data_IF_881195071363
#
_entry.id   IF_881195071363
#
_cell.length_a   1.000
_cell.length_b   1.000
_cell.length_c   1.000
_cell.angle_alpha   90.00
_cell.angle_beta   90.00
_cell.angle_gamma   90.00
#
_symmetry.space_group_name_H-M   'P 1'
#
loop_
_entity.id
_entity.type
_entity.pdbx_description
1 polymer ?
#
# COMPACT_ATOMS: atom_id res chain seq x y z
N UNK A 1 29.47 -29.62 37.46
CA UNK A 1 28.05 -29.80 37.94
C UNK A 1 27.39 -28.67 37.37
N UNK A 2 26.43 -28.75 36.09
CA UNK A 2 24.89 -27.97 35.98
C UNK A 2 24.89 -28.28 34.92
N UNK A 3 23.98 -29.54 35.25
CA UNK A 3 23.68 -30.28 34.00
C UNK A 3 22.22 -29.76 32.78
N UNK A 4 22.35 -29.29 31.27
CA UNK A 4 21.31 -29.17 30.51
C UNK A 4 20.55 -30.01 30.29
N UNK A 5 18.76 -29.87 30.71
CA UNK A 5 17.97 -30.32 30.36
C UNK A 5 17.40 -30.18 29.07
N UNK A 6 17.79 -30.90 28.69
CA UNK A 6 17.24 -31.25 26.71
C UNK A 6 15.74 -31.42 27.35
N UNK A 7 15.10 -30.42 26.79
CA UNK A 7 13.10 -30.68 26.45
C UNK A 7 13.34 -30.85 24.49
N UNK A 8 13.31 -32.03 23.93
CA UNK A 8 13.28 -32.18 22.89
C UNK A 8 11.40 -32.18 22.22
N UNK A 9 11.32 -30.94 21.75
CA UNK A 9 9.76 -30.61 20.86
C UNK A 9 9.67 -31.63 19.64
N UNK A 10 9.22 -32.79 19.82
CA UNK A 10 8.69 -33.71 18.78
C UNK A 10 7.76 -32.90 17.74
N UNK A 11 7.93 -32.88 16.93
CA UNK A 11 7.12 -32.05 15.75
C UNK A 11 6.46 -33.28 15.33
N UNK A 12 4.86 -32.60 15.01
CA UNK A 12 4.03 -34.15 14.96
C UNK A 12 3.65 -34.18 13.31
N UNK A 13 3.96 -35.87 12.94
CA UNK A 13 4.44 -36.09 11.80
C UNK A 13 3.23 -36.52 11.27
N UNK A 14 2.93 -35.39 9.77
CA UNK A 14 2.27 -35.69 9.01
C UNK A 14 1.88 -36.49 8.02
N UNK A 15 0.70 -37.48 8.05
CA UNK A 15 0.84 -38.44 7.90
C UNK A 15 0.43 -38.23 6.02
N UNK A 16 1.30 -38.47 5.20
CA UNK A 16 1.07 -38.91 3.71
C UNK A 16 0.00 -39.38 3.29
N UNK A 17 -1.08 -39.03 3.01
CA UNK A 17 -2.33 -39.49 2.08
C UNK A 17 -2.33 -39.34 0.88
N UNK A 18 -1.51 -39.43 0.01
CA UNK A 18 -1.64 -39.74 -1.25
C UNK A 18 -1.91 -40.90 -1.48
N UNK A 19 -3.28 -41.18 -2.53
CA UNK A 19 -3.94 -42.10 -3.15
C UNK A 19 -5.60 -42.47 -2.78
N UNK A 20 -6.51 -41.70 -2.89
CA UNK A 20 -7.42 -42.47 -3.55
C UNK A 20 -7.55 -42.16 -4.64
N UNK A 21 -8.33 -42.93 -5.71
CA UNK A 21 -8.46 -42.50 -7.20
C UNK A 21 -9.92 -42.34 -7.75
N UNK A 22 -9.71 -41.35 -9.17
CA UNK A 22 -10.68 -41.50 -9.74
C UNK A 22 -12.38 -41.16 -9.43
N UNK A 23 -12.45 -40.04 -10.08
CA UNK A 23 -13.53 -39.83 -10.69
C UNK A 23 -13.60 -38.13 -11.13
N UNK A 24 -12.92 -38.33 -12.93
CA UNK A 24 -13.30 -36.77 -13.10
C UNK A 24 -14.40 -36.49 -13.21
N UNK A 25 -14.66 -35.35 -13.19
CA UNK A 25 -16.04 -34.36 -13.45
C UNK A 25 -14.87 -33.06 -13.61
N UNK A 26 -14.82 -33.23 -15.39
CA UNK A 26 -14.81 -31.85 -15.83
C UNK A 26 -16.11 -31.14 -16.37
N UNK A 27 -16.47 -30.62 -15.13
CA UNK A 27 -17.76 -29.91 -14.97
C UNK A 27 -17.28 -28.82 -15.32
N UNK A 28 -17.71 -27.87 -17.00
CA UNK A 28 -17.43 -26.48 -17.93
C UNK A 28 -18.71 -25.85 -17.01
N UNK A 29 -18.35 -25.08 -15.83
CA UNK A 29 -19.55 -24.16 -15.25
C UNK A 29 -20.25 -23.51 -16.51
N UNK A 30 -20.78 -23.79 -17.02
CA UNK A 30 -21.91 -23.18 -18.16
C UNK A 30 -22.11 -22.14 -17.84
N UNK A 31 -21.88 -21.13 -18.37
CA UNK A 31 -22.68 -19.13 -18.29
C UNK A 31 -24.11 -19.49 -18.69
N UNK A 32 -24.59 -18.63 -17.77
CA UNK A 32 -25.97 -18.77 -17.48
C UNK A 32 -26.22 -17.30 -18.98
N UNK A 33 -27.24 -17.90 -19.76
CA UNK A 33 -26.91 -17.00 -20.88
C UNK A 33 -28.79 -15.81 -20.69
N UNK A 34 -28.56 -14.67 -21.22
CA UNK A 34 -29.85 -13.79 -20.81
C UNK A 34 -31.20 -14.28 -21.47
N UNK A 35 -32.38 -13.66 -20.06
CA UNK A 35 -33.34 -14.65 -20.53
C UNK A 35 -34.29 -13.66 -20.25
N UNK A 36 -35.62 -13.88 -20.75
CA UNK A 36 -37.03 -13.28 -19.65
C UNK A 36 -37.06 -13.42 -18.10
N UNK A 37 -36.42 -14.76 -17.95
CA UNK A 37 -35.99 -15.18 -16.62
C UNK A 37 -35.00 -15.16 -16.14
N UNK A 38 -33.78 -14.43 -16.55
CA UNK A 38 -32.64 -13.90 -15.89
C UNK A 38 -32.01 -12.80 -17.09
N UNK A 39 -32.45 -11.26 -16.80
CA UNK A 39 -31.65 -10.42 -17.45
C UNK A 39 -30.38 -10.37 -17.18
N UNK A 40 -29.81 -9.32 -18.29
CA UNK A 40 -28.62 -9.43 -17.88
C UNK A 40 -28.27 -8.04 -17.05
N UNK A 41 -27.41 -8.88 -16.06
CA UNK A 41 -27.44 -7.53 -14.44
C UNK A 41 -26.61 -6.35 -14.94
N UNK A 42 -26.13 -6.31 -16.30
CA UNK A 42 -25.44 -5.05 -16.46
C UNK A 42 -26.29 -4.15 -17.56
N UNK A 43 -26.47 -4.51 -18.09
CA UNK A 43 -27.48 -3.94 -19.18
C UNK A 43 -28.92 -3.98 -19.19
N UNK A 44 -29.59 -5.12 -18.50
CA UNK A 44 -30.85 -5.60 -18.41
C UNK A 44 -31.46 -6.32 -20.07
N UNK A 45 -30.94 -7.06 -20.95
CA UNK A 45 -31.67 -7.54 -21.76
C UNK A 45 -31.47 -9.00 -21.59
N UNK A 46 -32.78 -9.07 -22.05
CA UNK A 46 -33.64 -10.24 -21.74
C UNK A 46 -34.10 -11.48 -22.98
N UNK A 47 -33.74 -10.69 -24.30
CA UNK A 47 -34.34 -11.10 -25.09
C UNK A 47 -33.29 -12.30 -26.42
N UNK A 48 -32.04 -11.64 -26.55
CA UNK A 48 -31.78 -12.45 -27.79
C UNK A 48 -30.17 -13.28 -26.77
N UNK A 49 -30.35 -13.58 -25.87
CA UNK A 49 -29.42 -14.36 -24.89
C UNK A 49 -27.83 -14.24 -25.54
N UNK A 50 -27.48 -12.65 -26.08
CA UNK A 50 -26.51 -12.55 -26.18
C UNK A 50 -25.15 -12.08 -25.23
N UNK A 51 -26.11 -11.58 -23.77
CA UNK A 51 -25.14 -11.15 -22.33
C UNK A 51 -25.00 -12.51 -22.42
N UNK A 52 -24.20 -13.28 -21.04
CA UNK A 52 -23.98 -14.27 -20.31
C UNK A 52 -23.48 -13.92 -18.93
N UNK A 53 -23.81 -14.46 -17.55
CA UNK A 53 -23.29 -14.48 -15.90
C UNK A 53 -22.93 -15.73 -16.03
N UNK A 54 -21.79 -15.44 -15.47
CA UNK A 54 -21.12 -16.61 -14.78
C UNK A 54 -22.16 -16.99 -13.74
N UNK A 55 -21.82 -18.40 -13.32
CA UNK A 55 -22.95 -19.33 -12.10
C UNK A 55 -22.81 -18.72 -10.69
N UNK A 56 -21.22 -17.81 -10.61
CA UNK A 56 -21.06 -17.53 -9.58
C UNK A 56 -21.93 -15.86 -9.00
N UNK A 57 -22.53 -15.61 -9.79
CA UNK A 57 -23.25 -14.43 -9.74
C UNK A 57 -21.92 -12.88 -10.41
N UNK A 58 -21.01 -12.97 -9.86
CA UNK A 58 -19.62 -12.16 -10.16
C UNK A 58 -19.08 -11.47 -11.21
N UNK A 59 -19.06 -12.27 -12.11
CA UNK A 59 -19.02 -12.08 -13.27
C UNK A 59 -20.00 -12.22 -14.82
N UNK A 60 -20.19 -11.02 -15.52
CA UNK A 60 -21.13 -10.77 -16.64
C UNK A 60 -20.18 -10.11 -17.75
N UNK A 61 -20.93 -11.27 -18.78
CA UNK A 61 -20.21 -10.50 -20.50
C UNK A 61 -21.79 -10.06 -21.03
N UNK A 62 -21.50 -8.51 -21.05
CA UNK A 62 -22.37 -7.47 -21.72
C UNK A 62 -22.02 -7.31 -23.58
N UNK A 63 -23.05 -7.71 -23.62
CA UNK A 63 -23.10 -7.24 -25.39
C UNK A 63 -23.37 -5.81 -25.88
N UNK A 64 -24.20 -5.32 -24.81
CA UNK A 64 -24.59 -3.99 -25.32
C UNK A 64 -23.46 -2.73 -24.62
N UNK A 65 -22.89 -2.96 -23.66
CA UNK A 65 -21.95 -2.55 -23.53
C UNK A 65 -20.19 -2.89 -23.60
N UNK A 66 -19.72 -3.10 -24.97
CA UNK A 66 -18.58 -3.83 -25.24
C UNK A 66 -17.29 -3.07 -24.59
N UNK A 67 -17.16 -1.79 -24.75
CA UNK A 67 -16.33 -0.84 -24.54
C UNK A 67 -16.24 -0.36 -22.96
N UNK A 68 -17.40 -0.77 -22.03
CA UNK A 68 -17.12 -0.26 -20.91
C UNK A 68 -17.82 1.46 -21.12
N UNK A 69 -18.30 1.82 -21.99
CA UNK A 69 -19.09 3.40 -21.97
C UNK A 69 -20.30 3.48 -22.16
N UNK A 70 -21.11 4.20 -21.09
CA UNK A 70 -22.50 3.72 -20.24
C UNK A 70 -23.09 3.35 -20.06
N UNK A 71 -22.73 2.07 -19.05
CA UNK A 71 -23.20 1.38 -18.18
C UNK A 71 -23.60 2.40 -16.16
N UNK A 72 -24.07 1.44 -15.98
CA UNK A 72 -24.59 2.02 -14.50
C UNK A 72 -23.13 1.39 -13.91
N UNK A 73 -22.71 2.27 -13.47
CA UNK A 73 -20.82 1.78 -12.67
C UNK A 73 -21.15 1.56 -10.83
N UNK A 74 -22.87 2.01 -10.83
CA UNK A 74 -22.83 1.22 -9.21
C UNK A 74 -22.02 0.43 -8.58
N UNK A 75 -23.22 -1.09 -9.32
CA UNK A 75 -22.93 -1.99 -9.07
C UNK A 75 -21.48 -3.15 -10.06
N UNK A 76 -21.20 -2.50 -10.97
CA UNK A 76 -20.29 -3.63 -12.12
C UNK A 76 -19.35 -2.66 -12.29
N UNK A 77 -18.34 -3.45 -12.53
CA UNK A 77 -16.70 -2.69 -12.79
C UNK A 77 -16.44 -3.37 -14.19
N UNK A 78 -16.49 -2.84 -15.28
CA UNK A 78 -15.13 -3.09 -16.53
C UNK A 78 -14.28 -3.76 -16.26
N UNK A 79 -14.01 -4.67 -17.08
CA UNK A 79 -13.06 -5.31 -16.61
C UNK A 79 -12.31 -5.41 -18.11
N UNK A 80 -12.40 -5.00 -19.12
CA UNK A 80 -12.22 -5.40 -20.25
C UNK A 80 -13.36 -6.49 -21.13
N UNK A 81 -12.74 -6.76 -22.48
CA UNK A 81 -13.54 -7.66 -23.28
C UNK A 81 -13.39 -8.76 -23.28
N UNK A 82 -14.22 -10.23 -24.05
CA UNK A 82 -13.91 -11.55 -23.80
C UNK A 82 -12.85 -11.28 -24.84
N UNK A 83 -12.49 -12.94 -25.15
CA UNK A 83 -11.39 -13.13 -25.46
C UNK A 83 -11.64 -13.12 -27.69
N UNK A 84 -12.90 -12.61 -27.57
CA UNK A 84 -13.68 -12.52 -29.41
C UNK A 84 -13.66 -11.47 -29.55
N UNK A 85 -13.85 -10.30 -28.66
CA UNK A 85 -13.84 -8.82 -28.51
C UNK A 85 -15.57 -8.46 -27.90
N UNK A 86 -16.25 -9.49 -28.53
CA UNK A 86 -17.68 -8.93 -28.82
C UNK A 86 -18.18 -8.81 -27.58
N UNK A 87 -18.25 -9.00 -26.26
CA UNK A 87 -18.49 -8.71 -25.15
C UNK A 87 -17.66 -7.88 -24.17
N UNK A 88 -18.24 -7.14 -23.41
CA UNK A 88 -17.82 -6.14 -22.15
C UNK A 88 -17.51 -7.19 -20.86
N UNK A 89 -16.64 -7.40 -20.35
CA UNK A 89 -16.41 -8.60 -19.08
C UNK A 89 -16.78 -7.88 -18.18
N UNK A 90 -17.44 -7.84 -17.00
CA UNK A 90 -17.96 -6.60 -15.72
C UNK A 90 -17.53 -8.04 -14.74
N UNK A 91 -17.07 -7.10 -13.66
CA UNK A 91 -17.23 -8.06 -12.35
C UNK A 91 -17.84 -7.19 -11.66
N UNK A 92 -19.00 -8.19 -10.72
CA UNK A 92 -20.13 -7.32 -9.63
C UNK A 92 -18.52 -6.67 -8.95
N UNK A 93 -18.95 -5.22 -8.21
CA UNK A 93 -18.32 -4.70 -7.37
C UNK A 93 -18.12 -5.20 -5.94
N UNK A 94 -17.41 -6.54 -5.32
CA UNK A 94 -17.49 -6.60 -3.83
C UNK A 94 -17.52 -5.45 -3.09
N UNK A 95 -18.44 -5.50 -2.42
CA UNK A 95 -18.73 -4.86 -0.81
C UNK A 95 -17.41 -5.78 -0.27
N UNK A 96 -16.62 -4.85 -0.37
CA UNK A 96 -15.46 -6.16 0.50
C UNK A 96 -15.48 -4.98 2.10
N UNK A 97 -16.36 -5.37 2.93
CA UNK A 97 -16.01 -4.35 3.95
C UNK A 97 -15.31 -3.19 4.33
N UNK A 98 -15.23 -2.17 4.36
CA UNK A 98 -13.89 -1.40 4.04
C UNK A 98 -13.19 -1.77 5.70
N UNK A 99 -11.77 -1.97 5.36
CA UNK A 99 -11.19 -2.48 6.35
C UNK A 99 -11.08 -1.23 7.33
N UNK A 100 -11.68 -1.34 8.16
CA UNK A 100 -11.07 -0.70 9.33
C UNK A 100 -10.28 -1.01 10.15
N UNK A 101 -9.61 -0.10 10.27
CA UNK A 101 -7.80 -0.38 11.40
C UNK A 101 -8.40 -0.62 12.85
N UNK A 102 -8.30 -1.26 13.55
CA UNK A 102 -8.08 -1.32 14.82
C UNK A 102 -7.61 -0.05 15.33
N UNK A 103 -7.96 0.38 16.05
CA UNK A 103 -7.61 1.57 17.04
C UNK A 103 -6.49 1.52 17.50
N UNK A 104 -5.43 2.04 17.32
CA UNK A 104 -4.47 2.09 17.77
C UNK A 104 -4.36 2.88 19.44
N UNK A 105 -3.71 2.00 20.82
CA UNK A 105 -4.14 2.38 21.97
C UNK A 105 -3.48 3.68 21.88
N UNK A 106 -4.04 4.71 23.11
CA UNK A 106 -3.71 6.05 23.67
C UNK A 106 -2.07 6.03 23.61
N UNK A 107 -1.53 7.10 22.78
CA UNK A 107 0.26 6.62 22.42
C UNK A 107 0.37 8.69 21.84
N UNK A 108 1.87 8.95 22.69
CA UNK A 108 2.44 10.09 22.43
C UNK A 108 3.99 9.86 21.50
N UNK A 109 3.94 10.19 20.54
CA UNK A 109 5.31 10.36 19.76
C UNK A 109 6.24 11.01 19.31
N UNK A 110 7.07 11.32 19.33
CA UNK A 110 8.12 12.87 18.90
C UNK A 110 8.70 11.71 17.60
N UNK A 111 8.64 12.74 16.27
CA UNK A 111 9.96 12.39 14.78
C UNK A 111 10.33 13.15 15.09
N UNK A 112 12.28 12.99 15.26
CA UNK A 112 13.16 14.39 15.28
C UNK A 112 13.42 14.80 14.12
N UNK A 113 14.14 15.81 13.12
CA UNK A 113 14.22 16.20 11.92
C UNK A 113 15.66 17.17 12.70
N UNK A 114 16.61 17.10 13.30
CA UNK A 114 17.78 17.75 13.61
C UNK A 114 18.17 18.18 12.04
N UNK A 115 18.85 19.47 12.33
CA UNK A 115 19.89 19.56 11.52
C UNK A 115 20.66 18.93 10.70
N UNK A 116 21.39 18.95 9.40
CA UNK A 116 22.32 18.21 9.01
C UNK A 116 24.08 17.82 9.97
N UNK A 117 23.80 18.68 10.65
CA UNK A 117 25.14 18.92 11.74
C UNK A 117 24.67 18.39 12.85
N UNK A 118 23.59 17.77 12.95
CA UNK A 118 22.97 17.02 14.10
C UNK A 118 22.41 17.92 15.08
N UNK A 119 22.37 19.10 14.81
CA UNK A 119 21.72 19.90 15.82
C UNK A 119 20.33 19.99 16.08
N UNK A 120 19.91 20.48 17.09
CA UNK A 120 17.75 20.49 17.11
C UNK A 120 17.41 21.67 16.38
N UNK A 121 16.51 20.94 15.35
CA UNK A 121 15.75 21.97 14.80
C UNK A 121 14.36 21.94 15.25
N UNK A 122 14.13 20.41 14.50
CA UNK A 122 12.17 20.23 14.26
C UNK A 122 11.81 18.97 14.98
N UNK A 123 10.72 18.73 15.38
CA UNK A 123 9.97 17.55 15.88
C UNK A 123 8.55 17.81 15.43
N UNK A 124 8.05 16.88 15.03
CA UNK A 124 6.51 16.36 14.62
C UNK A 124 6.20 15.45 15.88
N UNK A 125 5.12 16.16 16.63
CA UNK A 125 4.69 15.03 17.37
C UNK A 125 3.19 14.54 16.92
N UNK A 126 3.15 12.68 17.51
CA UNK A 126 1.80 12.47 17.06
C UNK A 126 1.37 12.11 18.68
N UNK A 127 0.03 12.21 18.24
CA UNK A 127 -1.05 11.63 19.27
C UNK A 127 -1.79 10.63 18.59
N UNK A 128 -1.59 9.70 19.25
CA UNK A 128 -3.23 8.49 18.85
C UNK A 128 -4.03 8.60 20.21
N UNK A 129 -4.99 8.66 20.54
CA UNK A 129 -6.50 9.12 21.03
C UNK A 129 -6.62 8.00 21.47
N UNK A 130 -6.37 6.59 20.90
CA UNK A 130 -7.59 5.53 21.39
C UNK A 130 -8.36 5.09 20.76
N UNK A 131 -9.44 5.96 19.92
CA UNK A 131 -10.36 5.81 19.32
C UNK A 131 -10.53 5.58 17.94
N UNK A 132 -9.26 5.50 16.98
CA UNK A 132 -8.72 5.75 15.96
C UNK A 132 -8.59 6.85 15.13
N UNK A 133 -8.34 8.31 15.84
CA UNK A 133 -8.02 9.28 15.71
C UNK A 133 -6.87 9.43 16.30
N UNK A 134 -5.96 10.49 15.23
CA UNK A 134 -4.70 11.01 15.11
C UNK A 134 -4.16 11.95 15.20
N UNK A 135 -3.97 12.86 15.78
CA UNK A 135 -3.44 14.57 15.67
C UNK A 135 -1.95 14.72 15.56
N UNK A 136 -1.67 15.78 14.84
CA UNK A 136 -0.22 15.85 14.39
C UNK A 136 0.06 17.33 14.63
N UNK A 137 1.01 17.88 15.55
CA UNK A 137 1.74 19.44 15.84
C UNK A 137 2.81 19.38 15.65
N UNK A 138 3.77 20.75 15.15
CA UNK A 138 5.35 20.89 14.56
C UNK A 138 5.14 21.66 15.99
N UNK A 139 7.14 21.35 16.23
CA UNK A 139 7.71 22.29 17.28
C UNK A 139 8.87 22.38 16.76
N UNK A 140 9.48 23.81 16.93
CA UNK A 140 11.27 23.84 16.25
C UNK A 140 11.50 24.57 17.77
N UNK A 141 13.09 23.86 17.40
CA UNK A 141 13.64 24.68 19.17
C UNK A 141 14.12 25.81 18.77
N UNK A 142 14.10 26.41 19.38
CA UNK A 142 14.42 28.05 19.90
C UNK A 142 15.93 28.49 20.23
N UNK A 143 16.63 27.14 20.69
CA UNK A 143 18.01 27.21 20.82
C UNK A 143 18.04 26.71 22.47
N UNK A 144 16.69 26.49 23.06
CA UNK A 144 16.49 26.72 25.02
C UNK A 144 15.65 25.69 25.02
N UNK A 145 14.48 25.67 24.35
CA UNK A 145 13.05 24.79 24.20
C UNK A 145 12.34 24.75 23.04
N UNK A 146 11.33 23.44 23.06
CA UNK A 146 10.51 23.46 21.95
C UNK A 146 9.81 23.78 22.12
N UNK A 147 9.20 24.87 20.88
CA UNK A 147 8.38 26.42 20.88
C UNK A 147 6.79 25.22 19.46
N UNK A 148 5.96 25.84 19.83
CA UNK A 148 4.84 25.17 18.96
C UNK A 148 5.04 25.99 17.65
N UNK A 149 4.96 25.21 16.76
CA UNK A 149 4.54 25.91 15.40
C UNK A 149 6.35 25.65 14.01
N UNK A 150 6.16 26.07 13.29
CA UNK A 150 7.31 25.72 12.00
C UNK A 150 7.38 26.78 11.34
N UNK A 151 8.41 27.60 11.75
CA UNK A 151 8.44 29.22 11.13
C UNK A 151 9.14 29.02 9.66
N UNK A 152 8.67 29.99 8.92
CA UNK A 152 8.88 29.85 7.62
C UNK A 152 10.48 29.77 6.92
N UNK A 153 11.44 30.24 7.88
CA UNK A 153 12.32 30.41 7.93
C UNK A 153 13.38 28.72 8.34
N UNK A 154 12.98 27.91 8.87
CA UNK A 154 12.87 26.76 9.36
C UNK A 154 12.83 25.71 8.38
N UNK A 155 11.63 25.65 7.47
CA UNK A 155 10.48 24.71 7.02
C UNK A 155 11.97 24.18 5.69
N UNK A 156 12.58 25.55 5.57
CA UNK A 156 13.63 25.15 4.05
C UNK A 156 14.70 24.43 4.46
N UNK A 157 15.02 24.12 5.81
CA UNK A 157 16.13 23.77 6.55
C UNK A 157 16.13 22.36 7.04
N UNK A 158 14.81 21.70 6.80
CA UNK A 158 14.46 20.40 7.47
C UNK A 158 14.82 19.54 6.80
N UNK A 159 15.83 18.34 6.93
CA UNK A 159 15.81 17.29 6.19
C UNK A 159 15.25 16.54 5.67
N UNK A 160 15.20 15.57 5.46
CA UNK A 160 14.42 14.06 5.29
C UNK A 160 14.68 12.79 6.42
N UNK A 161 13.81 12.67 6.71
CA UNK A 161 13.26 11.51 8.05
C UNK A 161 14.58 10.80 7.92
N UNK A 162 15.29 10.96 9.76
CA UNK A 162 16.79 9.97 9.30
C UNK A 162 17.70 10.45 8.67
N UNK A 163 17.81 11.22 8.76
CA UNK A 163 19.10 12.18 7.58
C UNK A 163 20.25 11.10 7.97
N UNK A 164 20.78 11.13 8.89
CA UNK A 164 21.98 10.19 9.29
C UNK A 164 22.55 9.08 9.18
N UNK A 165 21.08 8.48 9.25
CA UNK A 165 21.38 7.27 9.12
C UNK A 165 20.82 6.69 7.45
N UNK A 166 20.08 7.23 7.02
CA UNK A 166 20.38 7.39 5.21
C UNK A 166 21.20 7.63 4.81
N UNK A 167 22.18 8.41 5.37
CA UNK A 167 23.61 9.42 4.86
C UNK A 167 24.58 8.01 4.86
N UNK A 168 24.77 7.39 6.00
CA UNK A 168 25.44 6.17 6.67
C UNK A 168 24.96 4.56 5.34
N UNK A 169 23.66 4.50 5.11
CA UNK A 169 23.02 3.97 4.24
C UNK A 169 23.52 3.75 2.82
N UNK A 170 23.47 5.24 2.18
CA UNK A 170 24.33 5.96 1.38
C UNK A 170 25.48 5.76 1.18
N UNK A 171 26.24 5.42 1.71
CA UNK A 171 27.49 4.88 1.69
C UNK A 171 28.32 3.45 1.79
N UNK A 172 27.06 2.89 2.39
CA UNK A 172 27.13 1.01 2.45
C UNK A 172 26.57 0.78 1.00
N UNK A 173 25.73 2.12 0.36
CA UNK A 173 25.16 1.61 -0.86
C UNK A 173 23.96 0.70 -1.04
N UNK A 174 23.19 0.92 0.28
CA UNK A 174 22.67 0.21 0.44
C UNK A 174 20.82 0.88 -0.49
N UNK A 175 19.95 -0.17 -0.65
CA UNK A 175 18.91 0.38 -0.84
C UNK A 175 18.19 1.20 0.02
N UNK A 176 17.42 2.61 -0.21
CA UNK A 176 16.62 3.24 0.48
C UNK A 176 15.17 3.60 0.26
N UNK A 177 14.43 2.71 0.81
CA UNK A 177 13.13 2.64 0.74
C UNK A 177 12.37 4.26 1.01
N UNK A 178 11.85 4.96 0.35
CA UNK A 178 10.75 6.06 0.39
C UNK A 178 9.19 5.74 0.56
N UNK A 179 9.14 5.42 1.71
CA UNK A 179 7.86 5.12 2.38
C UNK A 179 7.05 7.44 2.92
N UNK A 180 5.77 6.81 3.21
CA UNK A 180 4.79 8.27 2.94
C UNK A 180 4.69 8.71 4.73
N UNK A 181 5.10 8.39 5.69
CA UNK A 181 5.07 8.63 6.91
C UNK A 181 6.58 7.75 8.21
N UNK A 182 6.55 8.61 8.55
CA UNK A 182 8.25 8.19 9.88
C UNK A 182 7.95 7.13 10.76
N UNK A 183 6.36 6.74 10.38
CA UNK A 183 6.02 5.59 11.43
C UNK A 183 6.04 4.37 10.91
N UNK A 184 6.17 4.22 9.45
CA UNK A 184 6.46 2.93 8.16
C UNK A 184 7.96 3.32 8.54
N UNK A 185 8.66 4.34 8.62
CA UNK A 185 9.89 4.24 8.46
C UNK A 185 10.72 3.34 8.93
N UNK A 186 10.20 4.17 10.62
CA UNK A 186 10.97 3.20 12.01
C UNK A 186 10.45 2.35 11.86
N UNK A 187 9.05 1.22 10.97
CA UNK A 187 9.08 0.16 11.17
C UNK A 187 9.85 -0.63 10.47
N UNK A 188 10.26 -0.47 9.17
CA UNK A 188 11.26 -0.75 8.31
C UNK A 188 12.53 -0.97 8.91
N UNK A 189 13.42 0.14 9.23
CA UNK A 189 14.51 -0.03 10.47
C UNK A 189 14.60 -0.40 11.45
N UNK A 190 13.26 -0.88 11.93
CA UNK A 190 13.12 -2.02 13.14
C UNK A 190 13.80 -3.65 12.14
N UNK A 191 13.21 -3.51 11.31
CA UNK A 191 13.41 -4.80 10.32
C UNK A 191 15.06 -4.86 9.60
N UNK A 192 15.45 -3.71 9.94
CA UNK A 192 17.40 -3.81 9.36
C UNK A 192 16.99 -2.75 7.65
N UNK A 193 16.25 -2.46 7.23
CA UNK A 193 16.01 -1.92 6.34
C UNK A 193 15.96 -0.62 5.49
N UNK A 194 17.26 0.24 5.15
CA UNK A 194 17.14 1.50 5.06
C UNK A 194 15.77 2.16 4.38
N UNK A 195 15.32 3.27 5.54
CA UNK A 195 13.83 4.18 4.73
C UNK A 195 14.01 5.11 5.28
N UNK A 196 13.33 6.32 4.69
CA UNK A 196 13.24 7.68 4.69
C UNK A 196 12.03 8.09 4.53
N UNK A 197 11.55 9.00 4.96
CA UNK A 197 10.25 10.10 4.31
C UNK A 197 10.46 11.30 4.37
N UNK A 198 9.62 12.33 3.91
CA UNK A 198 9.47 13.84 3.89
C UNK A 198 8.88 14.31 5.27
N UNK A 199 9.25 15.73 5.79
CA UNK A 199 8.13 16.00 6.79
C UNK A 199 6.58 16.35 6.23
N UNK A 200 5.56 15.72 7.08
CA UNK A 200 4.46 15.47 6.18
C UNK A 200 3.39 14.87 5.02
N UNK A 201 4.51 14.06 4.84
CA UNK A 201 4.69 12.58 3.82
C UNK A 201 3.69 13.74 2.84
N UNK A 202 2.85 12.84 2.13
CA UNK A 202 2.14 12.88 0.97
C UNK A 202 1.35 13.98 0.79
N UNK A 203 0.99 14.28 2.11
CA UNK A 203 0.55 15.90 2.24
C UNK A 203 1.46 17.32 2.36
N UNK A 204 2.62 17.00 2.60
CA UNK A 204 3.68 18.27 2.54
C UNK A 204 4.85 17.93 1.63
N UNK A 205 5.00 17.04 0.79
CA UNK A 205 6.50 17.32 0.17
C UNK A 205 6.21 18.77 -0.60
N UNK A 206 5.61 19.19 -1.53
CA UNK A 206 6.11 20.71 -2.12
C UNK A 206 6.08 21.93 -1.37
N UNK A 207 5.65 21.67 0.33
CA UNK A 207 5.42 22.66 0.77
C UNK A 207 6.61 23.08 1.77
N UNK A 208 7.52 22.40 1.97
CA UNK A 208 8.90 22.12 2.24
C UNK A 208 9.71 21.76 1.35
N UNK A 209 11.37 22.47 1.23
CA UNK A 209 12.16 23.08 0.69
C UNK A 209 12.59 21.49 -0.52
N UNK A 210 13.63 22.01 -1.33
CA UNK A 210 14.51 20.98 -2.21
C UNK A 210 15.35 19.72 -1.26
N UNK A 211 14.98 18.18 -1.31
CA UNK A 211 15.77 17.54 -0.90
C UNK A 211 16.82 16.68 -1.54
N UNK A 212 17.18 17.30 -2.69
CA UNK A 212 17.92 16.79 -3.50
C UNK A 212 19.34 16.77 -2.83
N UNK A 213 20.37 17.46 -2.16
CA UNK A 213 21.31 17.46 -1.57
C UNK A 213 21.03 16.29 -0.41
N UNK A 214 20.03 16.43 -0.03
CA UNK A 214 20.02 15.14 1.33
C UNK A 214 19.63 13.14 0.53
N UNK A 215 19.43 13.22 -0.71
CA UNK A 215 19.36 12.37 -1.07
C UNK A 215 20.46 11.71 -2.16
N UNK A 216 21.39 12.81 -2.42
CA UNK A 216 22.59 12.54 -3.90
C UNK A 216 23.40 11.40 -3.51
N UNK A 217 23.43 10.61 -4.55
CA UNK A 217 23.96 9.29 -4.39
C UNK A 217 23.25 8.10 -4.20
N UNK A 218 21.92 8.16 -3.21
CA UNK A 218 21.14 7.52 -2.81
C UNK A 218 20.54 5.98 -4.01
N UNK A 219 20.54 4.76 -3.86
CA UNK A 219 19.40 3.79 -4.45
C UNK A 219 18.13 4.47 -3.95
N UNK A 220 17.11 4.56 -4.26
CA UNK A 220 15.85 4.70 -4.14
C UNK A 220 15.19 3.63 -4.22
N UNK A 221 14.34 3.18 -3.57
CA UNK A 221 12.98 2.38 -3.85
C UNK A 221 11.34 3.14 -3.43
N UNK A 222 10.64 3.34 -4.40
CA UNK A 222 9.72 4.19 -4.13
C UNK A 222 8.51 2.93 -3.61
N UNK A 223 7.59 3.52 -2.63
CA UNK A 223 6.85 2.65 -2.35
C UNK A 223 5.18 3.20 -1.25
N UNK A 224 4.48 3.61 -2.65
CA UNK A 224 3.47 4.11 -2.40
C UNK A 224 2.93 3.70 -1.23
N UNK A 225 2.07 4.12 -0.59
CA UNK A 225 0.32 3.52 0.23
C UNK A 225 -0.72 3.83 -1.21
N UNK A 226 -1.16 2.70 -1.71
CA UNK A 226 -2.15 2.13 -2.10
C UNK A 226 -3.60 3.01 -2.37
N UNK A 227 -2.75 4.25 -2.49
CA UNK A 227 -3.87 5.38 -2.36
C UNK A 227 -3.68 6.85 -3.51
N UNK A 228 -4.41 7.35 -3.98
CA UNK A 228 -4.31 8.58 -5.04
C UNK A 228 -3.15 9.70 -4.14
N UNK A 229 -3.12 9.72 -3.33
CA UNK A 229 -2.27 10.41 -2.58
C UNK A 229 -0.77 10.20 -2.46
N UNK A 230 -0.41 8.55 -1.96
CA UNK A 230 0.59 7.95 -2.36
C UNK A 230 1.26 7.78 -3.84
N UNK A 231 0.41 7.61 -4.70
CA UNK A 231 0.87 7.74 -5.96
C UNK A 231 1.35 9.14 -6.39
N UNK A 232 0.85 10.21 -6.02
CA UNK A 232 0.80 11.60 -6.40
C UNK A 232 2.16 11.65 -5.62
N UNK A 233 2.48 11.23 -4.31
CA UNK A 233 4.13 11.42 -2.98
C UNK A 233 4.63 10.88 -4.33
N UNK A 234 4.76 9.84 -4.67
CA UNK A 234 5.86 9.07 -5.29
C UNK A 234 6.09 9.48 -6.78
N UNK A 235 5.30 10.19 -7.14
CA UNK A 235 5.36 11.36 -8.31
C UNK A 235 6.31 12.37 -8.51
N UNK A 236 6.33 13.11 -7.15
CA UNK A 236 7.36 13.90 -6.61
C UNK A 236 8.63 13.19 -6.76
N UNK A 237 8.70 12.49 -5.78
CA UNK A 237 10.17 11.66 -5.91
C UNK A 237 10.66 11.26 -7.31
N UNK A 238 9.88 10.52 -8.53
CA UNK A 238 10.34 10.66 -10.03
C UNK A 238 10.76 12.45 -10.65
N UNK A 239 9.95 13.40 -10.28
CA UNK A 239 10.17 14.49 -10.68
C UNK A 239 11.94 14.87 -9.91
N UNK A 240 11.92 14.68 -8.88
CA UNK A 240 12.96 15.35 -8.15
C UNK A 240 14.34 14.41 -8.48
N UNK A 241 14.37 13.02 -8.78
CA UNK A 241 14.91 12.14 -8.20
C UNK A 241 15.47 11.01 -9.25
N UNK A 242 14.67 10.96 -10.70
CA UNK A 242 14.56 10.20 -11.72
C UNK A 242 15.94 9.26 -11.68
N UNK A 243 16.91 9.85 -11.52
CA UNK A 243 18.17 8.88 -11.98
C UNK A 243 18.58 8.01 -10.71
N UNK A 244 17.86 8.29 -9.32
CA UNK A 244 18.20 7.78 -8.35
C UNK A 244 17.71 6.47 -8.29
N UNK A 245 16.23 6.50 -8.48
CA UNK A 245 15.54 5.41 -8.50
C UNK A 245 15.85 4.20 -9.21
N UNK A 246 16.29 3.13 -8.52
CA UNK A 246 16.13 1.83 -8.99
C UNK A 246 14.49 0.81 -9.28
N UNK A 247 13.62 1.21 -8.45
CA UNK A 247 12.33 0.73 -9.02
C UNK A 247 11.70 0.74 -7.58
N UNK A 248 10.16 0.37 -8.09
CA UNK A 248 8.49 0.55 -6.82
C UNK A 248 8.56 -0.44 -6.35
N UNK A 249 8.08 -0.48 -5.24
CA UNK A 249 7.86 -1.89 -4.19
C UNK A 249 6.42 -1.35 -4.13
N UNK A 250 5.72 -2.14 -4.66
CA UNK A 250 4.40 -1.92 -4.50
C UNK A 250 3.92 -3.31 -3.52
N UNK A 251 3.33 -2.87 -2.54
CA UNK A 251 2.59 -4.03 -1.53
C UNK A 251 1.44 -4.80 -1.99
N UNK A 252 1.66 -6.09 -1.67
CA UNK A 252 0.54 -6.93 -2.10
C UNK A 252 0.86 -7.64 -3.39
N UNK A 253 -0.68 -7.76 -4.62
CA UNK A 253 -0.58 -9.07 -5.41
C UNK A 253 -0.79 -7.64 -6.38
N UNK A 254 -0.19 -8.08 -8.12
CA UNK A 254 -0.60 -7.50 -9.20
C UNK A 254 -1.89 -7.03 -9.48
N UNK A 255 -2.56 -7.95 -8.92
CA UNK A 255 -4.37 -7.49 -8.98
C UNK A 255 -4.48 -6.04 -8.23
N UNK A 256 -4.30 -6.22 -7.03
CA UNK A 256 -4.93 -4.93 -6.22
C UNK A 256 -4.17 -3.55 -6.55
N UNK A 257 -3.50 -3.39 -7.47
CA UNK A 257 -2.48 -2.14 -8.34
C UNK A 257 -3.47 -2.24 -9.85
N UNK A 258 -4.08 -3.01 -10.21
CA UNK A 258 -4.82 -2.90 -11.32
C UNK A 258 -6.60 -2.31 -11.35
N UNK A 259 -6.96 -2.27 -9.65
CA UNK A 259 -7.97 -1.64 -9.41
C UNK A 259 -7.35 -0.54 -7.98
N UNK A 260 -6.91 0.95 -8.66
CA UNK A 260 -7.19 1.60 -7.46
C UNK A 260 -8.05 2.05 -6.87
N UNK A 261 -8.74 1.27 -5.92
CA UNK A 261 -9.71 1.70 -4.79
C UNK A 261 -9.46 1.00 -3.68
N UNK A 262 -8.97 2.51 -2.79
CA UNK A 262 -8.20 2.07 -1.61
C UNK A 262 -7.93 1.07 -0.45
N UNK A 263 -7.15 1.23 0.14
CA UNK A 263 -7.05 0.53 1.85
C UNK A 263 -6.38 -0.32 1.04
N UNK A 264 -4.92 -0.51 1.62
CA UNK A 264 -4.13 -1.46 2.29
C UNK A 264 -2.36 -0.23 1.75
N UNK A 265 -2.63 -0.01 3.37
CA UNK A 265 -1.22 1.04 3.68
C UNK A 265 0.35 0.35 4.01
N UNK A 266 1.42 0.05 3.43
CA UNK A 266 2.54 -0.57 3.63
C UNK A 266 2.62 -0.94 5.13
N UNK A 267 2.01 0.16 6.47
CA UNK A 267 2.31 0.28 7.82
C UNK A 267 1.66 -0.64 8.22
N UNK A 268 -0.10 -0.90 7.68
CA UNK A 268 -0.61 -1.65 8.73
C UNK A 268 0.42 -3.08 8.17
N UNK A 269 0.82 -3.56 6.48
CA UNK A 269 1.19 -5.17 6.54
C UNK A 269 2.41 -5.38 7.35
N UNK A 270 3.59 -4.32 8.07
CA UNK A 270 4.44 -4.87 9.04
C UNK A 270 4.22 -4.24 10.19
N UNK A 271 2.71 -3.97 10.82
CA UNK A 271 2.01 -3.94 12.02
C UNK A 271 1.53 -5.24 12.57
N UNK A 272 1.14 -5.61 11.72
CA UNK A 272 0.62 -7.36 11.88
C UNK A 272 1.18 -8.16 11.56
N UNK A 273 2.42 -8.54 10.75
CA UNK A 273 3.55 -9.50 10.52
C UNK A 273 2.96 -10.50 9.10
N UNK A 274 2.01 -9.72 8.70
CA UNK A 274 1.90 -10.45 7.62
C UNK A 274 2.26 -10.01 6.34
N UNK A 275 3.59 -10.21 5.98
CA UNK A 275 4.35 -10.26 4.69
C UNK A 275 3.26 -11.17 3.81
N UNK A 276 2.87 -10.60 2.73
CA UNK A 276 2.16 -11.73 1.90
C UNK A 276 3.59 -12.54 1.05
N UNK A 277 3.55 -13.46 1.03
CA UNK A 277 4.52 -14.21 0.30
C UNK A 277 4.26 -14.34 -1.39
N UNK A 278 4.87 -13.14 -1.92
CA UNK A 278 5.20 -13.26 -3.45
C UNK A 278 6.53 -12.87 -3.85
N UNK A 279 7.00 -13.26 -4.32
CA UNK A 279 8.69 -13.51 -5.13
C UNK A 279 8.45 -11.92 -6.08
N UNK A 280 9.23 -11.20 -6.28
CA UNK A 280 10.30 -10.65 -7.26
C UNK A 280 9.65 -10.21 -8.39
#
# INVERSE_FOLDING_TARGET
MLESNGASVVAPKIEDLSQNTATGSSGSTKYIRSSVKSPCPVCGRVKDKDCSLHPDGKTAHCKTYVSGIGHDESQWHYNGTNKQGFQGIFVLKQVESEFVKSPRPKSSKSYYYPNRDGSPLLRVNRIDRGDGQKNFYQQHWDGNKWVNGNPEHIKRLIPIYRYREVQQAIERQELIFVVEGEATADALWALGIAATTTIGGSGGYANYGSYLDDLLGARLVLTPDRDSLGIKYMSEFERDFSIFIEGWYLAGTVGLWKIPRGEWILGTILATGTIPKNRF
#
